data_IF_963161782646
#
_entry.id   IF_963161782646
#
_cell.length_a   1.000
_cell.length_b   1.000
_cell.length_c   1.000
_cell.angle_alpha   90.00
_cell.angle_beta   90.00
_cell.angle_gamma   90.00
#
_symmetry.space_group_name_H-M   'P 1'
#
loop_
_entity.id
_entity.type
_entity.pdbx_description
1 polymer ?
#
# COMPACT_ATOMS: atom_id res chain seq x y z
N UNK A 1 -7.16 -14.93 24.33
CA UNK A 1 -5.42 -15.40 24.61
C UNK A 1 -4.32 -14.24 23.81
N UNK A 2 -3.68 -13.15 24.30
CA UNK A 2 -2.43 -12.34 23.28
C UNK A 2 -1.79 -13.55 23.65
N UNK A 3 -1.55 -13.86 22.17
CA UNK A 3 -0.12 -14.10 22.10
C UNK A 3 0.99 -12.56 22.25
N UNK A 4 1.50 -13.11 23.09
CA UNK A 4 2.66 -12.30 23.59
C UNK A 4 3.75 -12.78 22.44
N UNK A 5 3.99 -11.93 21.33
CA UNK A 5 5.22 -12.10 20.46
C UNK A 5 6.34 -11.39 20.86
N UNK A 6 6.79 -12.28 21.86
CA UNK A 6 8.13 -11.74 22.26
C UNK A 6 9.21 -11.31 21.18
N UNK A 7 9.68 -9.94 21.41
CA UNK A 7 9.98 -9.17 20.40
C UNK A 7 11.19 -9.69 20.25
N UNK A 8 12.09 -10.89 19.49
CA UNK A 8 13.61 -11.07 19.97
C UNK A 8 14.51 -9.96 19.73
N UNK A 9 15.51 -9.62 19.92
CA UNK A 9 16.71 -9.07 19.54
C UNK A 9 17.56 -9.35 18.74
N UNK A 10 17.70 -10.90 18.79
CA UNK A 10 18.16 -11.89 17.75
C UNK A 10 18.64 -11.30 16.47
N UNK A 11 17.31 -10.94 15.50
CA UNK A 11 17.41 -10.46 14.33
C UNK A 11 18.09 -8.86 14.33
N UNK A 12 18.38 -8.11 15.33
CA UNK A 12 19.28 -7.20 15.60
C UNK A 12 20.65 -7.55 15.39
N UNK A 13 20.76 -8.25 16.55
CA UNK A 13 22.69 -9.29 16.69
C UNK A 13 22.22 -9.55 15.51
N UNK A 14 22.16 -10.45 14.30
CA UNK A 14 22.31 -10.21 13.06
C UNK A 14 22.32 -9.15 12.38
N UNK A 15 22.24 -8.53 12.06
CA UNK A 15 21.79 -7.07 11.46
C UNK A 15 23.12 -6.26 11.72
N UNK A 16 23.54 -6.05 13.09
CA UNK A 16 24.70 -4.93 13.37
C UNK A 16 25.98 -6.10 13.16
N UNK A 17 25.92 -7.55 13.37
CA UNK A 17 27.31 -8.30 12.66
C UNK A 17 27.72 -8.43 10.96
N UNK A 18 26.05 -8.02 10.70
CA UNK A 18 26.23 -7.89 8.66
C UNK A 18 27.02 -5.99 8.75
N UNK A 19 26.43 -5.82 9.58
CA UNK A 19 27.01 -3.82 9.52
C UNK A 19 27.88 -3.41 10.93
N UNK A 20 29.00 -3.70 11.22
CA UNK A 20 29.65 -3.50 11.94
C UNK A 20 30.03 -2.32 12.60
N UNK A 21 29.72 -1.32 11.37
CA UNK A 21 30.85 0.06 11.63
C UNK A 21 29.49 1.16 11.15
N UNK A 22 29.25 2.28 10.95
CA UNK A 22 28.75 3.40 10.24
C UNK A 22 28.80 3.26 8.72
N UNK A 23 28.53 3.32 7.47
CA UNK A 23 28.55 3.23 6.30
C UNK A 23 29.84 4.86 6.10
N UNK A 24 30.74 4.66 5.84
CA UNK A 24 31.70 5.62 5.31
C UNK A 24 31.41 6.45 4.05
N UNK A 25 31.36 7.64 3.58
CA UNK A 25 31.34 8.22 2.06
C UNK A 25 31.67 7.67 0.94
N UNK A 26 31.12 7.30 0.05
CA UNK A 26 31.15 6.18 -1.01
C UNK A 26 31.31 4.82 -0.91
N UNK A 27 31.17 4.09 0.28
CA UNK A 27 30.58 3.05 0.71
C UNK A 27 29.46 2.82 0.02
N UNK A 28 29.12 1.49 -0.47
CA UNK A 28 27.79 0.91 -1.44
C UNK A 28 26.74 0.74 -0.25
N UNK A 29 25.54 1.39 -0.13
CA UNK A 29 24.47 1.39 0.30
C UNK A 29 23.59 -0.65 0.08
N UNK A 30 22.98 -0.40 1.68
CA UNK A 30 23.23 -2.50 1.27
C UNK A 30 21.67 -2.76 0.48
N UNK A 31 21.16 -1.60 0.17
CA UNK A 31 20.15 -1.92 -1.23
C UNK A 31 20.43 -1.18 -2.19
N UNK A 32 19.71 -1.56 -3.40
CA UNK A 32 19.68 -1.07 -4.79
C UNK A 32 19.61 0.45 -4.82
N UNK A 33 20.37 1.50 -5.24
CA UNK A 33 19.98 3.07 -5.79
C UNK A 33 19.45 2.92 -7.18
N UNK A 34 18.44 1.51 -7.40
CA UNK A 34 17.89 2.09 -8.78
C UNK A 34 16.44 3.41 -8.77
N UNK A 35 17.28 4.37 -9.18
CA UNK A 35 16.09 5.70 -8.93
C UNK A 35 17.06 6.51 -7.62
N UNK A 36 18.35 6.31 -7.19
CA UNK A 36 19.05 7.45 -6.62
C UNK A 36 18.89 9.28 -7.11
N UNK A 37 18.00 9.03 -7.80
CA UNK A 37 17.81 10.87 -8.37
C UNK A 37 17.43 11.43 -6.99
N UNK A 38 17.44 12.92 -7.12
CA UNK A 38 17.12 14.06 -5.98
C UNK A 38 15.41 13.59 -5.59
N UNK A 39 15.68 13.92 -4.04
CA UNK A 39 14.22 13.91 -3.31
C UNK A 39 13.72 15.00 -2.74
N UNK A 40 12.84 15.04 -3.50
CA UNK A 40 12.15 16.26 -2.24
C UNK A 40 11.94 16.51 -0.72
N UNK A 41 11.85 17.61 0.23
CA UNK A 41 11.68 17.27 1.67
C UNK A 41 10.17 16.26 1.80
N UNK A 42 9.34 15.99 1.07
CA UNK A 42 8.11 15.80 1.31
C UNK A 42 8.14 14.11 1.28
N UNK A 43 8.86 13.75 0.11
CA UNK A 43 9.48 12.42 -0.46
C UNK A 43 10.24 11.33 0.51
N UNK A 44 11.06 12.28 1.42
CA UNK A 44 11.88 11.62 1.98
C UNK A 44 11.75 10.80 3.34
N UNK A 45 10.05 10.79 4.20
CA UNK A 45 9.77 9.88 5.51
C UNK A 45 9.42 8.66 3.96
N UNK A 46 8.71 8.43 2.94
CA UNK A 46 8.30 7.67 2.43
C UNK A 46 9.24 6.64 1.90
N UNK A 47 10.52 7.42 1.19
CA UNK A 47 11.71 6.60 0.60
C UNK A 47 12.23 6.43 1.62
N UNK A 48 12.66 6.92 2.69
CA UNK A 48 13.43 6.01 3.90
C UNK A 48 12.13 4.77 4.27
N UNK A 49 11.16 5.19 4.73
CA UNK A 49 10.76 3.88 5.29
C UNK A 49 10.43 2.63 4.37
N UNK A 50 10.31 2.98 3.03
CA UNK A 50 10.23 1.73 2.23
C UNK A 50 11.69 0.70 2.00
N UNK A 51 12.76 1.80 2.05
CA UNK A 51 14.00 0.94 1.90
C UNK A 51 14.18 0.68 3.22
N UNK A 52 14.33 0.85 4.32
CA UNK A 52 14.09 0.09 5.47
C UNK A 52 13.22 -1.00 5.83
N UNK A 53 12.07 -1.03 4.93
CA UNK A 53 11.10 -2.09 5.22
C UNK A 53 11.52 -3.16 4.22
N UNK A 54 12.09 -2.92 3.05
CA UNK A 54 12.86 -4.13 2.32
C UNK A 54 14.11 -4.43 3.14
N UNK A 55 14.98 -3.94 3.94
CA UNK A 55 16.09 -4.37 4.19
C UNK A 55 15.93 -5.08 5.26
N UNK A 56 14.74 -4.95 6.49
CA UNK A 56 14.34 -5.42 7.70
C UNK A 56 13.76 -6.80 7.16
N UNK A 57 13.09 -6.73 6.45
CA UNK A 57 11.94 -7.87 6.45
C UNK A 57 12.60 -8.80 5.55
N UNK A 58 13.59 -8.61 4.75
CA UNK A 58 14.56 -9.76 4.04
C UNK A 58 15.38 -10.42 5.34
N UNK A 59 15.88 -9.53 6.32
CA UNK A 59 16.40 -10.38 7.63
C UNK A 59 15.42 -11.00 8.42
N UNK A 60 14.18 -11.11 8.12
CA UNK A 60 13.43 -11.63 9.10
C UNK A 60 12.89 -10.87 10.50
N UNK A 61 13.33 -9.66 10.28
CA UNK A 61 12.62 -9.13 11.43
C UNK A 61 10.82 -8.89 11.49
N UNK A 62 10.37 -9.12 12.75
CA UNK A 62 9.15 -8.88 12.89
C UNK A 62 8.62 -7.92 12.60
N UNK A 63 7.51 -7.75 11.58
CA UNK A 63 6.67 -6.72 11.13
C UNK A 63 6.35 -5.68 12.32
N UNK A 64 5.98 -5.44 13.33
CA UNK A 64 6.28 -5.34 14.75
C UNK A 64 7.49 -4.02 15.00
N UNK A 65 8.59 -5.06 15.23
CA UNK A 65 9.63 -3.90 15.57
C UNK A 65 10.24 -3.90 14.32
N UNK A 66 10.39 -4.14 12.92
CA UNK A 66 10.37 -3.41 12.04
C UNK A 66 9.85 -1.56 11.74
N UNK A 67 8.30 -1.84 11.97
CA UNK A 67 7.72 -0.52 11.81
C UNK A 67 8.29 0.17 13.27
N UNK A 68 8.29 0.05 14.20
CA UNK A 68 8.81 1.05 15.28
C UNK A 68 10.12 0.85 15.15
N UNK A 69 11.14 0.13 14.46
CA UNK A 69 12.83 0.63 14.43
C UNK A 69 12.75 1.85 13.10
N UNK A 70 11.51 1.52 12.28
CA UNK A 70 11.67 2.44 11.20
C UNK A 70 11.31 3.83 11.45
N UNK A 71 10.10 3.41 12.56
CA UNK A 71 9.88 4.80 12.59
C UNK A 71 10.89 5.29 13.60
N UNK A 72 12.07 5.24 14.73
CA UNK A 72 12.93 6.16 15.44
C UNK A 72 13.62 6.01 14.56
N UNK A 73 14.27 5.69 13.52
CA UNK A 73 15.27 5.94 12.62
C UNK A 73 14.66 6.83 11.51
N UNK A 74 13.30 7.46 11.29
CA UNK A 74 13.00 8.11 10.14
C UNK A 74 12.70 9.44 11.11
N UNK A 75 12.42 8.89 12.12
CA UNK A 75 12.49 10.27 13.73
C UNK A 75 13.46 11.02 13.48
N UNK A 76 14.43 10.54 13.65
CA UNK A 76 15.83 10.82 13.94
C UNK A 76 16.51 11.63 12.69
N UNK A 77 16.16 11.28 11.37
CA UNK A 77 16.61 12.19 10.49
C UNK A 77 15.43 13.32 9.94
N UNK A 78 14.38 13.27 10.24
CA UNK A 78 13.39 14.14 10.27
C UNK A 78 13.90 15.68 10.77
N UNK A 79 14.60 15.52 12.66
CA UNK A 79 14.70 16.13 13.09
C UNK A 79 16.32 16.77 12.79
N UNK A 80 17.06 16.33 12.12
CA UNK A 80 18.57 16.62 11.40
C UNK A 80 17.75 17.89 10.72
N UNK A 81 18.76 18.64 10.41
CA UNK A 81 18.64 20.32 9.29
C UNK A 81 18.81 19.53 7.71
N UNK A 82 17.93 19.37 6.78
CA UNK A 82 17.91 18.29 5.65
C UNK A 82 18.92 19.53 4.46
N UNK A 83 19.10 21.00 5.11
CA UNK A 83 19.21 21.83 4.22
C UNK A 83 21.12 21.23 3.40
N UNK A 84 21.57 20.45 4.93
CA UNK A 84 23.43 19.70 4.77
C UNK A 84 22.81 19.04 3.51
N UNK A 85 22.07 18.42 2.88
CA UNK A 85 21.71 17.76 1.89
C UNK A 85 21.39 18.23 0.15
N UNK A 86 21.59 19.59 0.40
CA UNK A 86 20.71 20.15 -0.77
C UNK A 86 21.87 19.84 -2.10
N UNK A 87 21.07 19.15 -2.92
CA UNK A 87 21.66 19.53 -4.19
C UNK A 87 21.86 20.88 -4.88
N UNK A 88 23.39 21.27 -4.88
CA UNK A 88 23.86 22.64 -5.74
C UNK A 88 22.93 22.14 -7.77
N UNK A 89 21.78 23.11 -7.36
CA UNK A 89 20.83 23.35 -8.72
C UNK A 89 21.61 23.87 -9.46
N UNK A 90 21.50 23.41 -10.61
CA UNK A 90 21.82 24.56 -12.36
C UNK A 90 19.92 25.07 -12.22
N UNK A 91 20.96 26.47 -12.06
CA UNK A 91 19.77 27.26 -11.82
C UNK A 91 18.70 27.38 -12.97
N UNK A 92 17.44 26.74 -12.47
CA UNK A 92 16.45 27.06 -13.39
C UNK A 92 15.87 28.40 -12.71
N UNK A 93 16.12 29.84 -12.72
CA UNK A 93 15.04 30.71 -11.95
C UNK A 93 13.96 30.76 -12.98
N UNK A 94 13.02 30.68 -11.78
CA UNK A 94 11.62 31.04 -11.63
C UNK A 94 11.68 31.76 -10.01
N UNK A 95 11.29 33.33 -9.79
CA UNK A 95 11.44 33.71 -8.20
C UNK A 95 10.02 33.52 -8.05
N UNK A 96 9.51 32.64 -6.91
CA UNK A 96 8.59 32.45 -5.99
C UNK A 96 7.64 31.15 -5.58
N UNK A 97 8.11 30.39 -5.93
CA UNK A 97 8.53 28.98 -5.33
C UNK A 97 9.29 28.18 -4.12
N UNK A 98 10.50 28.93 -4.27
CA UNK A 98 12.02 28.31 -3.69
C UNK A 98 12.17 27.42 -2.67
N UNK A 99 10.59 27.36 -1.63
CA UNK A 99 10.75 26.78 -0.68
C UNK A 99 10.44 24.71 -1.12
N UNK A 100 9.19 25.33 -2.07
CA UNK A 100 8.73 23.98 -2.33
C UNK A 100 9.62 22.95 -2.89
N UNK A 101 10.89 23.67 -3.78
CA UNK A 101 11.21 23.14 -4.62
C UNK A 101 12.87 22.50 -4.51
N UNK A 102 13.03 22.88 -3.31
CA UNK A 102 14.57 22.16 -2.39
C UNK A 102 14.62 20.55 -2.87
N UNK A 103 15.67 20.12 -3.53
CA UNK A 103 15.73 18.97 -4.18
C UNK A 103 16.99 18.34 -3.09
N UNK A 104 16.95 17.06 -2.76
CA UNK A 104 17.94 16.77 -1.63
C UNK A 104 18.80 15.92 -2.22
N UNK A 105 19.94 15.57 -1.94
CA UNK A 105 21.04 14.36 -2.13
C UNK A 105 20.35 13.20 -1.78
N UNK A 106 19.36 12.18 -2.46
CA UNK A 106 18.94 11.21 -2.19
C UNK A 106 20.36 9.95 -1.39
N UNK A 107 21.25 9.89 -2.03
CA UNK A 107 22.02 8.96 -1.72
C UNK A 107 22.53 9.30 -0.65
N UNK A 108 23.22 10.16 0.31
CA UNK A 108 23.88 11.16 0.78
C UNK A 108 22.56 11.04 1.97
N UNK A 109 21.49 11.40 1.96
CA UNK A 109 20.30 10.96 3.04
C UNK A 109 20.18 9.84 3.05
N UNK A 110 20.40 9.15 2.09
CA UNK A 110 20.05 7.50 2.65
C UNK A 110 21.29 6.64 3.39
N UNK A 111 22.45 7.18 3.36
CA UNK A 111 23.11 6.98 3.94
C UNK A 111 23.15 7.60 5.34
N UNK A 112 22.98 8.65 5.47
CA UNK A 112 22.53 8.95 6.96
C UNK A 112 21.54 8.14 7.79
N UNK A 113 20.35 7.80 6.76
CA UNK A 113 19.43 7.21 7.38
C UNK A 113 19.48 5.67 7.76
N UNK A 114 20.53 4.92 6.98
CA UNK A 114 21.02 3.56 7.22
C UNK A 114 21.81 3.90 8.68
N UNK A 115 22.85 4.78 8.78
CA UNK A 115 23.34 4.63 9.83
C UNK A 115 22.87 5.25 11.00
N UNK A 116 21.41 6.30 10.77
CA UNK A 116 20.40 6.23 11.83
C UNK A 116 19.83 4.83 12.61
N UNK A 117 19.27 4.25 11.64
CA UNK A 117 18.53 2.47 11.74
C UNK A 117 19.73 1.62 12.20
N UNK A 118 21.26 1.94 12.08
CA UNK A 118 21.97 1.15 12.66
C UNK A 118 22.04 1.43 13.69
N UNK A 119 22.28 2.81 14.26
CA UNK A 119 22.56 3.48 15.81
C UNK A 119 21.25 3.03 16.99
N UNK A 120 20.06 3.06 16.04
CA UNK A 120 18.94 2.70 16.72
C UNK A 120 19.03 1.32 16.88
N UNK A 121 19.20 0.21 16.41
CA UNK A 121 19.78 -1.14 16.25
C UNK A 121 20.23 -1.41 17.34
N UNK A 122 21.40 -0.58 17.32
CA UNK A 122 22.65 -0.95 18.27
C UNK A 122 22.12 -0.39 19.90
N UNK A 123 21.49 0.38 20.13
CA UNK A 123 20.92 0.70 21.25
C UNK A 123 19.68 -0.28 21.24
N UNK A 124 18.99 -0.49 20.64
CA UNK A 124 17.85 -1.27 20.78
C UNK A 124 18.29 -3.11 21.03
N UNK A 125 19.31 -3.13 20.73
CA UNK A 125 20.06 -4.70 20.69
C UNK A 125 20.53 -4.69 22.64
N UNK A 126 21.06 -3.82 23.20
CA UNK A 126 21.02 -3.85 24.58
C UNK A 126 20.41 -3.42 25.49
N UNK A 127 18.39 -2.88 24.85
CA UNK A 127 17.53 -2.83 25.64
C UNK A 127 16.49 -2.21 24.75
N UNK A 128 15.79 -3.55 24.36
CA UNK A 128 14.28 -3.62 23.58
C UNK A 128 13.27 -2.48 24.59
N UNK A 129 12.67 -1.64 23.51
CA UNK A 129 11.63 -0.61 24.37
C UNK A 129 10.60 -1.68 24.14
N UNK A 130 9.53 -1.49 25.35
CA UNK A 130 8.17 -1.38 24.93
C UNK A 130 7.40 -1.40 24.20
N UNK A 131 7.34 -2.25 23.48
CA UNK A 131 6.87 -2.36 21.97
C UNK A 131 5.20 -2.72 22.05
N UNK A 132 4.67 -1.69 21.65
CA UNK A 132 3.01 -1.79 22.04
C UNK A 132 2.18 -2.82 20.73
N UNK A 133 1.96 -3.68 21.50
CA UNK A 133 1.75 -4.76 20.97
C UNK A 133 -0.03 -4.26 19.84
N UNK A 134 -0.49 -4.80 18.98
CA UNK A 134 -1.24 -4.49 18.11
C UNK A 134 -2.35 -5.86 18.90
N UNK A 135 -3.56 -5.13 19.45
CA UNK A 135 -4.61 -5.62 19.81
C UNK A 135 -5.88 -6.91 19.37
N UNK A 136 -5.98 -5.88 17.53
CA UNK A 136 -6.50 -6.61 16.81
C UNK A 136 -5.89 -7.30 15.57
N UNK A 137 -6.22 -8.85 15.94
CA UNK A 137 -5.59 -9.84 15.05
C UNK A 137 -6.34 -9.71 13.42
N UNK A 138 -5.96 -9.37 12.18
CA UNK A 138 -6.67 -9.45 11.11
C UNK A 138 -5.15 -10.31 10.13
N UNK A 139 -6.37 -11.51 9.80
CA UNK A 139 -6.01 -12.35 8.65
C UNK A 139 -5.63 -11.80 7.45
N UNK A 140 -4.48 -11.54 6.72
CA UNK A 140 -4.52 -10.82 5.57
C UNK A 140 -4.52 -12.05 4.26
N UNK A 141 -4.62 -12.07 3.30
CA UNK A 141 -3.95 -12.55 2.16
C UNK A 141 -4.02 -12.09 1.15
N UNK A 142 -3.35 -12.08 0.30
CA UNK A 142 -2.57 -11.25 -1.17
C UNK A 142 -2.31 -12.00 -1.92
N UNK A 143 -2.88 -12.06 -3.26
CA UNK A 143 -2.42 -12.20 -4.23
C UNK A 143 -2.79 -11.08 -5.63
N UNK A 144 -1.34 -11.51 -6.09
CA UNK A 144 -0.88 -10.48 -7.94
C UNK A 144 -0.41 -11.94 -9.02
N UNK A 145 -1.32 -11.39 -9.51
CA UNK A 145 -1.08 -12.11 -10.87
C UNK A 145 -1.00 -11.16 -12.38
N UNK A 146 0.23 -11.25 -12.93
CA UNK A 146 0.60 -10.65 -13.79
C UNK A 146 -0.41 -11.04 -15.15
N UNK A 147 -0.11 -12.70 -15.18
CA UNK A 147 -1.25 -12.85 -16.48
C UNK A 147 -0.44 -12.57 -17.99
N UNK A 148 -0.96 -12.46 -19.40
CA UNK A 148 -0.73 -12.33 -20.47
C UNK A 148 0.07 -11.03 -20.51
N UNK A 149 0.06 -10.31 -19.30
CA UNK A 149 0.42 -8.82 -19.87
C UNK A 149 1.74 -8.50 -20.03
N UNK A 150 2.55 -7.72 -20.31
CA UNK A 150 4.16 -7.24 -20.42
C UNK A 150 4.69 -6.78 -19.27
N UNK A 151 4.09 -6.30 -18.39
CA UNK A 151 4.72 -5.86 -16.94
C UNK A 151 3.62 -6.11 -15.83
N UNK A 152 3.73 -6.31 -14.74
CA UNK A 152 2.50 -5.70 -13.64
C UNK A 152 3.17 -4.32 -13.13
N UNK A 153 2.03 -3.86 -13.33
CA UNK A 153 1.95 -2.17 -12.80
C UNK A 153 1.14 -2.08 -11.42
N UNK A 154 0.43 -2.95 -10.86
CA UNK A 154 -0.33 -2.85 -10.02
C UNK A 154 0.91 -2.99 -8.89
N UNK A 155 0.21 -2.53 -7.31
CA UNK A 155 1.25 -2.21 -5.93
C UNK A 155 -0.40 -2.63 -5.06
N UNK A 156 0.14 -2.54 -3.92
CA UNK A 156 -0.66 -3.24 -3.03
C UNK A 156 0.23 -2.72 -1.64
N UNK A 157 -0.07 -2.12 -0.45
CA UNK A 157 0.20 -1.67 0.66
C UNK A 157 -0.41 -2.74 1.67
N UNK A 158 0.28 -3.14 2.89
CA UNK A 158 0.10 -3.75 4.39
C UNK A 158 0.07 -3.61 5.23
N UNK A 159 -0.05 -2.83 6.12
CA UNK A 159 0.46 -2.16 7.50
C UNK A 159 -0.84 -2.23 8.45
N UNK A 160 -0.88 -3.73 9.16
CA UNK A 160 -1.71 -3.84 10.31
C UNK A 160 -0.66 -3.01 11.46
N UNK A 161 0.75 -2.83 11.45
CA UNK A 161 1.23 -2.01 12.10
C UNK A 161 1.12 -0.56 12.08
N UNK A 162 0.28 -0.24 12.05
CA UNK A 162 0.31 1.29 11.18
C UNK A 162 0.68 2.25 11.85
N UNK A 163 -0.05 1.73 13.64
CA UNK A 163 0.18 2.85 14.86
C UNK A 163 1.94 2.77 15.27
N UNK A 164 2.24 1.73 14.87
CA UNK A 164 3.63 1.90 15.57
C UNK A 164 4.45 2.38 14.35
N UNK A 165 4.28 2.42 13.09
CA UNK A 165 5.42 2.91 11.69
C UNK A 165 5.26 4.56 11.60
N UNK A 166 3.75 5.22 12.84
CA UNK A 166 4.03 6.49 12.74
C UNK A 166 3.85 6.60 14.23
N UNK A 167 4.16 6.29 15.24
CA UNK A 167 4.45 6.40 16.78
C UNK A 167 2.96 7.16 17.43
N UNK A 168 2.05 6.48 16.50
CA UNK A 168 0.62 7.05 17.20
C UNK A 168 0.12 6.00 18.83
N UNK A 169 0.42 7.11 19.84
CA UNK A 169 0.18 6.53 20.95
C UNK A 169 -1.04 6.68 21.95
N UNK A 170 -1.79 6.78 20.78
CA UNK A 170 -3.46 6.79 22.10
C UNK A 170 -3.70 5.67 21.44
N UNK A 171 -4.66 5.01 22.24
CA UNK A 171 -5.03 3.64 23.13
C UNK A 171 -6.37 3.37 21.65
N UNK A 172 -6.09 3.50 20.38
CA UNK A 172 -7.00 2.94 19.20
C UNK A 172 -5.75 2.39 18.44
N UNK A 173 -6.17 1.03 17.61
CA UNK A 173 -5.73 -0.01 17.29
C UNK A 173 -6.04 0.87 15.06
N UNK A 174 -4.51 1.17 14.38
CA UNK A 174 -4.79 0.97 13.21
C UNK A 174 -4.54 0.75 12.21
N UNK A 175 -4.78 0.13 10.94
CA UNK A 175 -4.34 -0.87 10.06
C UNK A 175 -4.78 -0.16 9.11
N UNK A 176 -4.12 0.06 8.16
CA UNK A 176 -3.94 0.51 6.56
C UNK A 176 -3.76 -0.69 5.56
N UNK A 177 -4.37 -0.52 4.41
CA UNK A 177 -4.40 -1.24 3.40
C UNK A 177 -4.62 -0.60 2.05
N UNK A 178 -4.24 -0.96 1.14
CA UNK A 178 -4.13 -0.36 -0.25
C UNK A 178 -4.20 -1.24 -1.46
N UNK A 179 -4.52 -0.76 -3.17
CA UNK A 179 -4.31 -1.63 -4.14
C UNK A 179 -4.34 -0.65 -4.69
N UNK A 180 -3.31 -0.27 -6.08
CA UNK A 180 -3.15 0.79 -6.57
C UNK A 180 -3.13 -0.06 -8.12
N UNK A 181 -3.97 0.20 -9.07
CA UNK A 181 -3.67 -0.53 -10.69
C UNK A 181 -3.07 0.75 -11.33
N UNK A 182 -1.95 -0.09 -11.68
CA UNK A 182 -1.17 1.49 -12.49
C UNK A 182 -1.11 1.29 -13.99
N UNK A 183 -1.05 2.60 -14.44
CA UNK A 183 -1.37 2.07 -15.92
C UNK A 183 -0.42 3.12 -16.45
N UNK A 184 0.14 3.00 -17.98
CA UNK A 184 1.43 3.74 -18.83
C UNK A 184 2.83 3.84 -18.33
N UNK A 185 3.12 2.75 -17.04
CA UNK A 185 4.03 2.54 -16.51
C UNK A 185 3.45 2.46 -15.07
N UNK A 186 4.45 1.99 -14.44
CA UNK A 186 4.73 1.22 -13.02
C UNK A 186 5.37 2.56 -12.06
N UNK A 187 5.42 3.53 -12.49
CA UNK A 187 6.20 5.04 -11.67
C UNK A 187 5.09 5.20 -10.69
N UNK A 188 4.21 5.39 -10.99
CA UNK A 188 2.18 6.18 -10.26
C UNK A 188 2.28 5.50 -9.18
N UNK A 189 2.02 4.05 -9.75
CA UNK A 189 1.87 2.93 -8.49
C UNK A 189 2.71 2.49 -7.74
N UNK A 190 3.82 2.61 -8.11
CA UNK A 190 4.96 2.45 -7.25
C UNK A 190 5.24 4.33 -6.36
N UNK A 191 5.44 4.98 -6.43
CA UNK A 191 5.35 6.46 -6.08
C UNK A 191 3.97 6.39 -4.67
N UNK A 192 2.57 6.01 -5.01
CA UNK A 192 1.72 6.04 -4.60
C UNK A 192 2.09 5.05 -3.37
N UNK A 193 2.16 3.76 -3.73
CA UNK A 193 2.51 2.61 -2.55
C UNK A 193 3.22 3.12 -1.66
N UNK A 194 4.75 3.73 -2.04
CA UNK A 194 5.35 4.76 -0.79
C UNK A 194 5.24 5.56 -0.60
N UNK A 195 3.91 6.80 -0.70
CA UNK A 195 3.69 7.84 -0.14
C UNK A 195 3.01 8.16 0.61
N UNK A 196 1.23 7.54 -0.04
CA UNK A 196 0.16 7.87 0.23
C UNK A 196 0.00 7.48 1.81
N UNK A 197 0.33 6.47 2.24
CA UNK A 197 0.17 5.66 3.85
C UNK A 197 1.16 6.74 4.54
N UNK A 198 1.83 7.26 4.01
CA UNK A 198 2.96 8.32 4.86
C UNK A 198 2.26 9.68 5.32
N UNK A 199 1.59 10.24 3.87
CA UNK A 199 0.86 11.29 4.04
C UNK A 199 -0.31 11.00 4.55
N UNK A 200 -0.98 9.99 4.99
CA UNK A 200 -2.36 9.67 5.99
C UNK A 200 -1.56 9.56 7.49
N UNK A 201 -0.22 8.80 7.77
CA UNK A 201 -0.06 8.33 8.95
C UNK A 201 0.77 10.13 9.74
N UNK A 202 1.56 10.96 8.50
CA UNK A 202 2.10 12.06 9.01
C UNK A 202 0.52 13.57 9.29
N UNK A 203 -0.52 13.19 8.59
CA UNK A 203 -1.39 13.74 8.68
C UNK A 203 -1.75 14.49 10.19
N UNK A 204 -2.05 15.69 10.25
CA UNK A 204 -2.43 16.73 11.65
C UNK A 204 -3.78 16.01 12.27
N UNK A 205 -5.01 15.81 11.06
CA UNK A 205 -5.90 15.23 11.23
C UNK A 205 -6.16 13.82 11.69
N UNK A 206 -5.20 12.79 11.68
CA UNK A 206 -5.39 11.31 11.76
C UNK A 206 -5.82 10.74 12.90
N UNK A 207 -5.86 11.65 13.90
CA UNK A 207 -6.19 10.96 15.06
C UNK A 207 -7.63 11.40 15.45
N UNK A 208 -8.32 13.27 15.02
CA UNK A 208 -9.27 13.40 14.99
C UNK A 208 -10.15 13.05 14.07
N UNK A 209 -10.10 13.12 12.45
CA UNK A 209 -10.66 13.09 11.67
C UNK A 209 -9.90 12.06 10.20
N UNK A 210 -9.78 10.50 11.00
CA UNK A 210 -8.99 9.91 9.66
C UNK A 210 -9.59 9.59 8.72
N UNK A 211 -11.50 9.88 8.35
CA UNK A 211 -11.40 10.20 7.42
C UNK A 211 -11.11 10.93 6.16
N UNK A 212 -11.04 12.24 6.73
CA UNK A 212 -10.57 13.57 6.22
C UNK A 212 -9.16 13.29 5.61
N UNK A 213 -8.10 13.24 6.51
CA UNK A 213 -6.54 12.60 6.58
C UNK A 213 -6.30 11.15 5.68
N UNK A 214 -7.69 10.65 5.50
CA UNK A 214 -7.47 9.77 3.78
C UNK A 214 -7.31 10.10 2.85
N UNK A 215 -8.80 10.63 2.98
CA UNK A 215 -8.93 11.70 1.05
C UNK A 215 -7.86 12.95 0.92
N UNK A 216 -7.46 13.44 2.01
CA UNK A 216 -6.19 14.97 1.70
C UNK A 216 -5.26 14.54 1.32
N UNK A 217 -4.83 13.06 1.61
CA UNK A 217 -3.76 12.51 1.29
C UNK A 217 -3.44 11.53 -0.21
N UNK A 218 -4.57 11.40 -0.50
CA UNK A 218 -4.98 11.39 -1.97
C UNK A 218 -4.17 12.56 -2.92
N UNK A 219 -4.79 13.51 -2.58
CA UNK A 219 -4.85 14.95 -3.45
C UNK A 219 -3.44 15.39 -2.84
N UNK A 220 -2.84 15.34 -1.64
CA UNK A 220 -1.35 15.78 -1.64
C UNK A 220 -0.11 14.38 -2.29
N UNK A 221 -0.82 13.25 -2.50
CA UNK A 221 -0.11 12.16 -3.10
C UNK A 221 0.51 12.69 -4.98
N UNK A 222 -1.04 13.03 -5.51
CA UNK A 222 -1.18 13.21 -6.77
C UNK A 222 -0.35 14.41 -6.87
N UNK A 223 -0.55 15.70 -6.09
CA UNK A 223 0.60 17.25 -5.96
C UNK A 223 2.07 16.50 -6.01
N UNK A 224 2.82 15.46 -5.34
CA UNK A 224 3.62 15.30 -5.43
C UNK A 224 4.39 14.40 -6.56
N UNK A 225 3.27 13.77 -6.90
CA UNK A 225 3.80 12.85 -8.07
C UNK A 225 4.00 13.89 -9.40
N UNK A 226 3.29 14.73 -9.63
CA UNK A 226 3.23 15.56 -10.95
C UNK A 226 4.09 16.32 -10.48
N UNK A 227 4.38 16.70 -9.52
CA UNK A 227 5.76 17.52 -9.26
C UNK A 227 6.92 16.26 -9.68
N UNK A 228 7.16 15.35 -9.08
CA UNK A 228 8.21 14.44 -10.17
C UNK A 228 8.58 14.21 -11.27
N UNK A 229 6.80 13.68 -11.95
CA UNK A 229 6.50 13.42 -13.35
C UNK A 229 6.90 14.92 -14.35
N UNK A 230 6.93 15.74 -13.89
CA UNK A 230 6.90 16.94 -14.74
C UNK A 230 9.13 17.05 -14.91
N UNK A 231 9.03 16.78 -13.85
CA UNK A 231 10.89 16.55 -13.60
C UNK A 231 11.57 15.48 -14.26
N UNK A 232 10.85 14.07 -13.93
CA UNK A 232 11.22 12.99 -14.81
C UNK A 232 10.91 12.83 -15.73
N UNK A 233 10.16 13.51 -16.41
CA UNK A 233 9.28 13.28 -17.78
C UNK A 233 8.40 12.17 -17.70
N UNK A 234 7.81 11.77 -16.45
CA UNK A 234 7.00 10.86 -16.62
C UNK A 234 5.67 11.15 -16.91
N UNK A 235 4.84 9.64 -17.32
CA UNK A 235 3.51 9.99 -17.76
C UNK A 235 2.75 8.83 -17.08
N UNK A 236 3.13 7.71 -16.24
CA UNK A 236 2.30 6.87 -15.54
C UNK A 236 1.10 7.73 -14.61
N UNK A 237 0.02 7.11 -14.67
CA UNK A 237 -0.84 7.22 -13.74
C UNK A 237 -1.27 6.26 -13.00
N UNK A 238 -2.23 6.02 -11.95
CA UNK A 238 -2.65 4.45 -11.29
C UNK A 238 -3.83 5.07 -10.31
N UNK A 239 -4.81 3.94 -10.55
CA UNK A 239 -6.13 4.23 -9.45
C UNK A 239 -5.78 4.09 -8.11
N UNK A 240 -6.41 4.29 -7.38
CA UNK A 240 -6.22 3.74 -5.84
C UNK A 240 -7.26 3.32 -5.06
N UNK A 241 -7.48 2.25 -4.54
CA UNK A 241 -8.34 2.01 -2.95
C UNK A 241 -7.85 1.69 -1.76
N UNK A 242 -8.40 2.33 -0.53
CA UNK A 242 -7.66 2.04 0.37
C UNK A 242 -8.58 1.82 1.68
N UNK A 243 -8.28 1.20 2.26
CA UNK A 243 -8.86 1.16 3.63
C UNK A 243 -8.24 1.44 4.96
N UNK A 244 -8.60 1.91 5.73
CA UNK A 244 -8.25 2.76 7.33
C UNK A 244 -9.25 2.10 8.20
N UNK A 245 -8.84 0.76 9.02
CA UNK A 245 -9.42 0.63 10.05
C UNK A 245 -9.34 1.18 11.44
N UNK A 246 -10.11 1.70 12.08
CA UNK A 246 -9.34 2.41 13.17
C UNK A 246 -10.23 2.20 14.18
N UNK A 247 -10.18 1.32 15.16
CA UNK A 247 -10.53 0.89 16.31
C UNK A 247 -12.20 0.11 15.16
N UNK A 248 -13.09 0.48 16.04
CA UNK A 248 -13.92 -0.70 15.51
C UNK A 248 -15.20 0.41 13.89
N UNK A 249 -13.65 0.99 13.33
CA UNK A 249 -14.53 1.79 12.36
C UNK A 249 -13.64 1.65 10.89
N UNK A 250 -14.16 1.36 10.18
CA UNK A 250 -13.49 1.61 8.20
C UNK A 250 -13.57 2.77 7.90
N UNK A 251 -12.75 3.41 7.35
CA UNK A 251 -12.74 4.54 6.45
C UNK A 251 -12.17 3.83 5.49
N UNK A 252 -13.18 4.25 3.89
CA UNK A 252 -12.36 4.25 2.84
C UNK A 252 -12.06 5.49 1.91
N UNK A 253 -11.05 5.25 1.21
CA UNK A 253 -10.98 6.34 -0.04
C UNK A 253 -10.69 5.66 -1.07
N UNK A 254 -11.01 6.02 -2.40
CA UNK A 254 -10.55 5.61 -3.50
C UNK A 254 -10.86 6.55 -4.71
N UNK A 255 -9.88 6.86 -6.00
CA UNK A 255 -9.40 7.19 -7.32
C UNK A 255 -9.69 5.93 -8.13
N UNK A 256 -10.46 6.61 -9.35
CA UNK A 256 -10.46 5.37 -10.17
C UNK A 256 -11.30 4.23 -10.46
N UNK A 257 -10.76 2.95 -10.85
CA UNK A 257 -12.04 1.94 -10.85
C UNK A 257 -11.69 0.64 -10.28
N UNK A 258 -10.61 0.65 -9.34
CA UNK A 258 -10.80 -0.48 -7.98
C UNK A 258 -11.78 -0.31 -7.15
N UNK A 259 -11.56 -1.45 -6.90
CA UNK A 259 -13.00 -1.50 -5.54
C UNK A 259 -12.79 -2.44 -4.72
N UNK A 260 -13.52 -1.87 -3.46
CA UNK A 260 -13.99 -2.26 -2.12
C UNK A 260 -14.98 -3.12 -2.11
N UNK A 261 -14.71 -4.11 -1.28
CA UNK A 261 -16.21 -4.98 -1.40
C UNK A 261 -16.35 -5.44 0.26
N UNK A 262 -17.03 -5.17 1.07
CA UNK A 262 -17.47 -5.91 2.30
C UNK A 262 -18.15 -7.15 2.18
N UNK A 263 -17.79 -8.31 2.84
CA UNK A 263 -19.08 -9.32 2.61
C UNK A 263 -18.96 -9.43 4.30
N UNK A 264 -20.33 -9.59 4.60
CA UNK A 264 -20.89 -9.66 6.08
C UNK A 264 -22.29 -10.81 5.98
N UNK A 265 -21.86 -11.69 6.77
CA UNK A 265 -23.37 -12.43 7.12
C UNK A 265 -23.36 -13.33 5.50
N UNK A 266 -22.14 -13.20 4.90
CA UNK A 266 -22.26 -14.14 3.38
C UNK A 266 -23.08 -13.49 2.33
N UNK A 267 -23.12 -11.99 2.48
CA UNK A 267 -23.61 -11.18 1.61
C UNK A 267 -22.36 -10.24 1.22
N UNK A 268 -22.66 -9.63 -0.10
CA UNK A 268 -21.40 -8.86 -0.47
C UNK A 268 -22.49 -7.23 -0.38
N UNK A 269 -21.44 -6.34 0.36
CA UNK A 269 -21.93 -4.93 0.68
C UNK A 269 -20.93 -4.22 0.09
N UNK A 270 -21.72 -3.59 -1.03
CA UNK A 270 -20.90 -2.41 -1.91
C UNK A 270 -20.94 -1.15 -0.89
N UNK A 271 -19.43 -1.06 -0.93
CA UNK A 271 -19.42 0.49 -0.52
C UNK A 271 -19.08 1.27 -1.11
N UNK A 272 -18.44 1.51 -2.34
CA UNK A 272 -18.20 2.56 -3.08
C UNK A 272 -18.80 2.51 -5.06
N UNK A 273 -18.97 3.88 -5.19
CA UNK A 273 -18.77 3.68 -6.44
C UNK A 273 -17.93 4.03 -7.67
N UNK A 274 -17.36 3.33 -8.47
CA UNK A 274 -16.04 3.47 -9.18
C UNK A 274 -15.95 4.66 -10.38
N UNK A 275 -14.93 5.20 -10.25
CA UNK A 275 -14.87 6.82 -11.13
C UNK A 275 -14.57 6.27 -12.30
N UNK A 276 -16.29 6.18 -13.15
CA UNK A 276 -15.96 5.82 -14.41
C UNK A 276 -16.63 7.22 -15.74
N UNK A 277 -15.57 7.45 -16.42
CA UNK A 277 -15.95 7.94 -17.34
C UNK A 277 -17.54 8.79 -17.86
N UNK A 278 -18.39 7.64 -17.92
CA UNK A 278 -19.83 7.31 -18.60
C UNK A 278 -20.86 8.02 -16.98
N UNK A 279 -20.27 7.80 -15.46
CA UNK A 279 -20.69 8.42 -14.34
C UNK A 279 -21.25 9.85 -14.37
N UNK A 280 -22.62 10.08 -14.38
CA UNK A 280 -22.81 11.11 -15.03
C UNK A 280 -22.45 12.68 -14.43
N UNK A 281 -21.77 12.63 -12.99
CA UNK A 281 -21.49 13.65 -12.41
C UNK A 281 -19.95 13.59 -12.74
N UNK A 282 -19.08 12.86 -13.49
CA UNK A 282 -18.17 13.25 -14.25
C UNK A 282 -17.56 13.60 -14.83
N UNK A 283 -19.07 12.90 -15.54
CA UNK A 283 -19.07 13.30 -17.26
C UNK A 283 -19.50 14.57 -17.36
N UNK A 284 -20.21 15.28 -16.40
CA UNK A 284 -20.82 17.08 -16.48
C UNK A 284 -19.17 17.60 -16.07
N UNK A 285 -18.35 17.07 -15.12
CA UNK A 285 -17.31 17.37 -15.11
C UNK A 285 -16.26 17.67 -15.55
N UNK A 286 -16.18 16.96 -16.25
CA UNK A 286 -15.20 16.53 -17.72
C UNK A 286 -15.75 17.40 -18.88
N UNK A 287 -17.02 17.71 -18.85
CA UNK A 287 -17.40 18.35 -20.23
C UNK A 287 -17.61 19.91 -19.69
N UNK A 288 -17.38 20.02 -18.85
CA UNK A 288 -17.64 21.99 -17.49
C UNK A 288 -16.06 22.28 -18.28
N UNK A 289 -14.66 20.94 -17.97
CA UNK A 289 -13.57 21.86 -18.16
C UNK A 289 -13.23 21.85 -19.81
N UNK A 290 -14.07 21.33 -20.54
CA UNK A 290 -13.84 21.47 -22.06
C UNK A 290 -13.57 20.49 -22.51
N UNK A 291 -13.57 18.95 -22.15
CA UNK A 291 -12.81 17.90 -21.94
C UNK A 291 -14.25 16.84 -22.87
N UNK A 292 -14.13 15.52 -23.38
CA UNK A 292 -15.77 15.18 -23.52
C UNK A 292 -14.97 13.23 -23.33
N UNK A 293 -16.32 13.31 -23.25
CA UNK A 293 -16.46 11.37 -22.94
C UNK A 293 -17.00 10.67 -24.03
N UNK A 294 -16.19 9.73 -24.53
CA UNK A 294 -16.31 9.33 -25.87
C UNK A 294 -16.24 7.64 -25.64
N UNK A 295 -17.26 6.98 -26.34
CA UNK A 295 -17.53 5.36 -26.42
C UNK A 295 -16.76 5.39 -27.47
N UNK A 296 -15.61 3.93 -27.39
CA UNK A 296 -14.84 3.30 -28.56
C UNK A 296 -15.34 1.96 -28.41
N UNK A 297 -14.26 1.13 -27.90
CA UNK A 297 -14.66 -0.10 -27.15
C UNK A 297 -15.32 -0.05 -25.53
N UNK A 298 -14.71 1.04 -25.16
CA UNK A 298 -15.02 1.45 -23.32
C UNK A 298 -15.64 3.08 -23.38
N UNK A 299 -15.92 3.53 -22.19
CA UNK A 299 -16.21 5.09 -22.28
C UNK A 299 -14.81 5.63 -21.85
N UNK A 300 -14.46 6.66 -22.46
CA UNK A 300 -12.73 6.70 -22.25
C UNK A 300 -12.99 8.63 -22.31
N UNK A 301 -12.28 9.25 -21.51
CA UNK A 301 -12.06 10.48 -21.57
C UNK A 301 -10.74 11.19 -22.26
N UNK A 302 -11.38 11.52 -23.25
CA UNK A 302 -10.53 12.36 -24.50
C UNK A 302 -10.56 11.14 -25.07
N UNK A 303 -10.74 10.43 -25.45
CA UNK A 303 -10.73 9.26 -26.36
C UNK A 303 -9.15 8.23 -25.55
N UNK A 304 -8.82 8.62 -24.83
CA UNK A 304 -7.68 8.44 -23.71
C UNK A 304 -7.90 7.11 -22.50
N UNK A 305 -8.36 7.35 -21.65
CA UNK A 305 -8.54 7.20 -20.60
C UNK A 305 -9.92 6.35 -20.21
N UNK A 306 -9.71 5.32 -19.70
CA UNK A 306 -11.14 4.42 -18.77
C UNK A 306 -11.69 4.89 -17.76
N UNK A 307 -10.96 5.94 -16.87
CA UNK A 307 -11.10 6.25 -15.73
C UNK A 307 -11.41 7.61 -15.53
N UNK A 308 -12.12 8.21 -14.82
CA UNK A 308 -12.21 9.85 -14.74
C UNK A 308 -11.33 10.54 -13.83
N UNK A 309 -10.88 9.48 -12.90
CA UNK A 309 -9.77 9.74 -12.14
C UNK A 309 -8.76 9.09 -11.18
N UNK A 310 -7.66 9.79 -11.44
CA UNK A 310 -6.26 8.77 -11.32
C UNK A 310 -5.31 9.74 -10.39
N UNK A 311 -4.17 9.08 -9.72
CA UNK A 311 -3.25 9.69 -9.75
C UNK A 311 -2.58 9.90 -10.66
N UNK A 312 -1.56 11.11 -10.57
CA UNK A 312 -0.60 11.32 -12.00
C UNK A 312 -1.50 11.79 -13.20
N UNK A 313 -1.25 10.98 -14.66
CA UNK A 313 -1.73 11.15 -15.91
C UNK A 313 -1.69 12.82 -16.04
N UNK A 314 -0.34 12.85 -15.74
CA UNK A 314 0.25 14.35 -15.94
C UNK A 314 -0.58 15.43 -17.43
N UNK A 315 -0.41 14.45 -18.83
CA UNK A 315 -1.18 15.18 -19.90
C UNK A 315 -2.65 14.67 -20.10
N UNK A 316 -3.30 14.50 -19.21
CA UNK A 316 -4.37 14.13 -18.89
C UNK A 316 -5.54 14.82 -17.92
N UNK A 317 -4.31 15.80 -17.36
CA UNK A 317 -4.85 16.74 -16.30
C UNK A 317 -5.52 18.10 -16.97
N UNK A 318 -6.48 18.82 -16.60
CA UNK A 318 -7.48 18.83 -15.53
C UNK A 318 -8.10 17.86 -15.39
N UNK A 319 -8.81 17.24 -16.64
CA UNK A 319 -9.59 15.99 -17.10
C UNK A 319 -10.12 15.08 -15.85
N UNK A 320 -8.38 14.54 -15.92
CA UNK A 320 -8.34 13.61 -14.91
C UNK A 320 -8.23 14.22 -13.69
N UNK A 321 -8.82 13.64 -12.39
CA UNK A 321 -8.94 14.83 -11.25
C UNK A 321 -8.48 13.58 -10.40
N UNK A 322 -7.24 13.97 -9.27
CA UNK A 322 -6.60 13.03 -7.99
C UNK A 322 -7.47 13.30 -6.95
N UNK A 323 -8.76 13.86 -7.02
CA UNK A 323 -9.00 13.89 -5.71
C UNK A 323 -10.00 12.50 -5.58
N UNK A 324 -9.94 12.60 -4.33
CA UNK A 324 -10.56 10.93 -3.64
C UNK A 324 -12.16 11.07 -3.12
N UNK A 325 -12.80 10.05 -3.68
CA UNK A 325 -14.23 9.87 -2.58
C UNK A 325 -14.13 9.30 -1.30
N UNK A 326 -14.82 9.47 -0.50
CA UNK A 326 -14.77 8.57 0.72
C UNK A 326 -15.71 8.19 1.55
N UNK A 327 -15.60 7.47 2.51
CA UNK A 327 -16.95 6.54 3.11
C UNK A 327 -16.27 5.93 4.37
N UNK A 328 -17.19 6.10 5.25
CA UNK A 328 -16.97 5.77 6.89
C UNK A 328 -17.95 4.25 7.36
N UNK A 329 -17.53 3.53 7.73
CA UNK A 329 -18.81 2.34 8.11
C UNK A 329 -17.99 1.93 9.87
N UNK A 330 -19.35 1.58 10.49
CA UNK A 330 -18.94 1.08 11.49
C UNK A 330 -18.80 -0.60 11.27
N UNK A 331 -18.28 -1.30 12.27
CA UNK A 331 -17.72 -2.19 11.88
C UNK A 331 -18.25 -3.30 13.32
N UNK A 332 -19.63 -4.01 13.40
CA UNK A 332 -20.25 -4.62 14.17
C UNK A 332 -19.69 -5.85 14.66
N UNK A 333 -18.32 -6.73 13.76
CA UNK A 333 -17.89 -7.98 14.37
C UNK A 333 -18.90 -8.99 13.49
N UNK A 334 -19.72 -8.45 12.49
CA UNK A 334 -20.24 -9.82 12.18
C UNK A 334 -20.11 -9.92 10.42
N UNK A 335 -18.69 -9.22 9.96
CA UNK A 335 -18.15 -8.86 8.87
C UNK A 335 -17.28 -9.58 8.92
N UNK A 336 -17.53 -10.95 7.57
CA UNK A 336 -17.01 -12.07 7.34
C UNK A 336 -15.14 -11.96 6.70
N UNK A 337 -15.37 -10.78 5.61
CA UNK A 337 -14.09 -10.33 4.89
C UNK A 337 -13.89 -9.11 4.26
N UNK A 338 -13.16 -8.64 4.22
CA UNK A 338 -13.01 -7.04 3.41
C UNK A 338 -12.17 -7.47 1.62
N UNK A 339 -12.49 -7.41 1.02
CA UNK A 339 -11.91 -7.38 -0.30
C UNK A 339 -11.47 -5.64 -0.67
N UNK A 340 -10.29 -5.76 -0.86
CA UNK A 340 -10.00 -4.60 -2.00
C UNK A 340 -9.10 -5.48 -3.00
N UNK A 341 -9.57 -5.23 -4.09
CA UNK A 341 -8.91 -5.23 -6.10
C UNK A 341 -9.11 -4.59 -7.00
N UNK A 342 -7.79 -5.08 -8.20
CA UNK A 342 -8.18 -3.90 -9.17
C UNK A 342 -9.50 -4.25 -10.11
N UNK A 343 -9.59 -3.64 -11.19
CA UNK A 343 -10.59 -3.72 -12.00
C UNK A 343 -10.64 -4.72 -12.54
N UNK A 344 -9.78 -5.35 -12.73
CA UNK A 344 -9.36 -6.95 -13.58
C UNK A 344 -9.59 -7.97 -12.51
N UNK A 345 -9.68 -8.24 -10.96
CA UNK A 345 -10.81 -9.34 -10.25
C UNK A 345 -12.09 -9.02 -10.82
N UNK A 346 -12.65 -7.67 -10.58
CA UNK A 346 -14.55 -7.39 -10.53
C UNK A 346 -14.81 -8.13 -11.98
N UNK A 347 -14.11 -7.50 -12.97
CA UNK A 347 -14.04 -8.04 -14.70
C UNK A 347 -14.40 -9.28 -14.64
N UNK A 348 -13.35 -10.08 -13.85
CA UNK A 348 -12.82 -11.73 -13.76
C UNK A 348 -13.98 -12.27 -12.99
N UNK A 349 -14.78 -11.57 -11.78
CA UNK A 349 -15.18 -12.73 -11.08
C UNK A 349 -16.19 -11.55 -10.06
N UNK A 350 -17.69 -11.74 -10.16
CA UNK A 350 -18.50 -11.25 -10.39
C UNK A 350 -19.16 -11.14 -8.53
N UNK A 351 -19.52 -10.39 -8.03
CA UNK A 351 -19.53 -10.36 -6.19
C UNK A 351 -20.20 -11.67 -5.64
N UNK A 352 -21.51 -11.81 -6.72
CA UNK A 352 -22.17 -13.32 -6.36
C UNK A 352 -21.22 -14.30 -6.58
N UNK A 353 -20.62 -14.74 -7.38
CA UNK A 353 -20.15 -15.70 -7.84
C UNK A 353 -18.53 -16.09 -6.68
N UNK A 354 -18.30 -14.96 -5.45
CA UNK A 354 -17.28 -14.78 -4.93
C UNK A 354 -18.05 -15.45 -3.37
N UNK A 355 -18.99 -15.55 -3.42
CA UNK A 355 -20.10 -15.41 -2.35
C UNK A 355 -19.97 -16.97 -2.20
N UNK A 356 -20.16 -17.61 -3.50
CA UNK A 356 -20.39 -18.87 -3.86
C UNK A 356 -19.17 -19.83 -3.29
N UNK A 357 -18.14 -19.42 -3.64
CA UNK A 357 -16.76 -20.18 -3.81
C UNK A 357 -16.59 -19.68 -2.01
N UNK A 358 -16.60 -18.29 -0.75
CA UNK A 358 -16.17 -18.80 0.34
C UNK A 358 -17.46 -19.74 0.98
N UNK A 359 -18.76 -20.05 0.56
CA UNK A 359 -19.47 -20.82 1.14
C UNK A 359 -19.08 -22.39 0.89
N UNK A 360 -18.88 -23.02 -0.32
CA UNK A 360 -18.64 -23.97 -0.62
C UNK A 360 -16.78 -24.39 0.08
N UNK A 361 -16.50 -23.62 0.66
CA UNK A 361 -15.25 -23.80 1.27
C UNK A 361 -15.74 -23.71 3.09
N UNK A 362 -16.54 -23.05 3.52
CA UNK A 362 -16.78 -23.41 4.94
C UNK A 362 -17.83 -24.84 4.69
N UNK A 363 -18.42 -25.67 3.93
CA UNK A 363 -18.94 -26.87 3.55
C UNK A 363 -18.08 -27.39 3.87
N UNK A 364 -16.65 -27.17 2.98
CA UNK A 364 -15.50 -28.23 3.01
C UNK A 364 -15.18 -28.29 4.25
N UNK A 365 -14.75 -27.43 4.77
CA UNK A 365 -14.22 -27.11 6.23
C UNK A 365 -15.04 -28.47 7.26
N UNK A 366 -16.02 -27.88 7.49
CA UNK A 366 -16.85 -28.73 8.26
C UNK A 366 -17.02 -30.39 7.72
N UNK A 367 -17.04 -30.52 6.81
CA UNK A 367 -16.67 -31.84 5.96
C UNK A 367 -15.60 -32.54 6.33
N UNK A 368 -13.83 -32.41 6.70
CA UNK A 368 -12.65 -32.13 6.55
C UNK A 368 -12.33 -32.30 8.00
N UNK A 369 -12.97 -31.97 9.24
CA UNK A 369 -12.83 -32.23 10.33
C UNK A 369 -13.51 -33.78 10.35
N UNK A 370 -13.96 -34.09 9.69
CA UNK A 370 -14.70 -35.59 10.02
C UNK A 370 -13.82 -36.81 8.91
N UNK A 371 -12.92 -36.85 8.07
CA UNK A 371 -12.52 -37.38 7.50
C UNK A 371 -10.76 -36.46 7.77
N UNK A 372 -9.83 -37.10 8.28
CA UNK A 372 -7.87 -36.97 8.56
C UNK A 372 -7.57 -36.96 6.89
N UNK A 373 -8.19 -38.03 6.18
CA UNK A 373 -7.26 -38.36 5.19
C UNK A 373 -7.35 -38.00 3.61
N UNK A 374 -8.36 -36.69 3.07
CA UNK A 374 -8.53 -35.78 2.59
C UNK A 374 -7.37 -35.02 2.19
N UNK A 375 -6.43 -34.02 3.03
CA UNK A 375 -5.21 -33.59 2.73
C UNK A 375 -4.08 -33.98 1.97
N UNK A 376 -3.57 -35.74 1.82
CA UNK A 376 -3.04 -35.78 0.37
C UNK A 376 -2.96 -35.62 -0.82
N UNK A 377 -4.20 -34.49 -1.54
CA UNK A 377 -4.39 -34.81 -3.04
C UNK A 377 -4.35 -33.60 -3.36
N UNK A 378 -3.52 -33.16 -2.94
CA UNK A 378 -3.37 -31.22 -3.08
C UNK A 378 -2.09 -31.61 -4.06
N UNK A 379 -2.84 -30.97 -5.25
CA UNK A 379 -1.43 -31.12 -6.54
C UNK A 379 -0.40 -30.43 -5.66
N UNK A 380 1.29 -30.76 -6.56
CA UNK A 380 2.57 -30.23 -5.92
C UNK A 380 2.60 -28.55 -6.32
N UNK A 381 2.24 -27.95 -7.37
CA UNK A 381 2.34 -26.94 -7.82
C UNK A 381 1.71 -25.16 -6.99
N UNK A 382 1.52 -25.60 -5.87
CA UNK A 382 1.08 -25.08 -4.69
C UNK A 382 1.72 -24.12 -3.59
N UNK A 383 2.94 -25.02 -3.15
CA UNK A 383 3.58 -25.09 -2.62
C UNK A 383 4.72 -23.51 -2.55
N UNK A 384 4.51 -23.12 -3.77
CA UNK A 384 5.28 -21.87 -3.77
C UNK A 384 4.60 -20.45 -4.02
N UNK A 385 4.74 -19.75 -2.64
CA UNK A 385 3.54 -18.63 -2.78
C UNK A 385 3.15 -17.93 -1.07
N UNK A 386 3.18 -19.09 -0.43
CA UNK A 386 2.55 -18.90 1.01
C UNK A 386 3.39 -19.05 1.80
N UNK A 387 3.97 -17.49 2.88
CA UNK A 387 4.68 -17.35 3.99
C UNK A 387 3.47 -18.00 4.79
N UNK A 388 4.62 -19.16 5.15
CA UNK A 388 3.65 -20.24 5.94
C UNK A 388 3.77 -20.33 7.23
N UNK A 389 4.09 -18.78 7.73
CA UNK A 389 4.22 -18.75 9.00
C UNK A 389 3.27 -17.70 9.77
N UNK A 390 2.23 -17.35 8.80
CA UNK A 390 1.18 -16.34 9.44
C UNK A 390 -0.04 -16.80 9.66
N UNK A 391 -0.50 -18.34 9.40
CA UNK A 391 -2.09 -18.86 9.00
C UNK A 391 -2.38 -19.96 10.21
N UNK A 392 -3.08 -19.28 11.26
CA UNK A 392 -3.81 -20.06 12.47
C UNK A 392 -4.68 -21.66 12.02
N UNK A 393 -5.09 -21.46 10.82
CA UNK A 393 -5.89 -22.50 10.02
C UNK A 393 -5.67 -22.51 8.83
N UNK A 394 -5.61 -24.27 8.16
CA UNK A 394 -5.46 -24.80 6.84
C UNK A 394 -6.47 -24.27 5.80
N UNK A 395 -7.48 -24.06 6.22
CA UNK A 395 -8.79 -23.85 5.40
C UNK A 395 -8.41 -22.41 4.62
N UNK A 396 -8.05 -20.77 5.58
CA UNK A 396 -8.66 -19.66 5.17
C UNK A 396 -7.48 -19.49 4.11
N UNK A 397 -5.98 -20.64 3.96
CA UNK A 397 -4.95 -20.51 3.12
C UNK A 397 -5.54 -20.93 1.65
N UNK A 398 -6.62 -22.10 1.87
CA UNK A 398 -7.04 -22.74 0.94
C UNK A 398 -8.15 -22.26 -0.59
N UNK A 399 -8.66 -20.62 0.37
CA UNK A 399 -10.08 -20.06 0.52
C UNK A 399 -9.45 -19.16 -0.80
N UNK A 400 -8.47 -18.12 -0.52
CA UNK A 400 -7.36 -17.55 -0.97
C UNK A 400 -6.88 -18.18 -2.35
N UNK A 401 -6.38 -19.20 -2.34
CA UNK A 401 -5.73 -20.41 -3.07
C UNK A 401 -6.74 -20.73 -4.39
N UNK A 402 -7.74 -20.66 -4.24
CA UNK A 402 -9.22 -21.40 -5.21
C UNK A 402 -9.53 -20.34 -6.39
N UNK A 403 -10.12 -18.92 -5.37
CA UNK A 403 -10.11 -17.98 -5.88
C UNK A 403 -9.14 -17.28 -6.77
N UNK A 404 -7.61 -17.64 -6.40
CA UNK A 404 -6.44 -17.63 -7.32
C UNK A 404 -6.52 -18.02 -8.46
N UNK A 405 -6.99 -19.45 -8.16
CA UNK A 405 -7.08 -20.49 -9.30
C UNK A 405 -7.80 -19.91 -10.88
N UNK A 406 -9.50 -19.72 -10.13
CA UNK A 406 -9.95 -19.21 -11.33
C UNK A 406 -9.79 -17.91 -11.78
N UNK A 407 -8.88 -17.26 -10.81
CA UNK A 407 -8.50 -15.99 -11.91
C UNK A 407 -7.26 -16.40 -12.97
N UNK A 408 -6.68 -17.18 -12.46
CA UNK A 408 -5.53 -17.91 -13.08
C UNK A 408 -6.38 -18.36 -14.62
N UNK A 409 -7.45 -18.99 -14.49
CA UNK A 409 -8.25 -19.81 -15.81
C UNK A 409 -8.82 -18.82 -16.40
N UNK A 410 -8.85 -17.28 -16.01
CA UNK A 410 -9.04 -16.06 -17.09
C UNK A 410 -8.04 -15.67 -17.51
N UNK A 411 -7.28 -16.03 -19.10
CA UNK A 411 -6.35 -15.69 -19.00
C UNK A 411 -5.91 -13.83 -19.35
N UNK A 412 -6.56 -13.37 -19.53
CA UNK A 412 -6.36 -11.98 -20.34
C UNK A 412 -6.05 -10.80 -19.07
N UNK A 413 -6.00 -11.37 -17.88
CA UNK A 413 -6.25 -9.82 -16.52
C UNK A 413 -5.24 -9.96 -15.63
N UNK A 414 -4.71 -9.02 -15.79
CA UNK A 414 -3.67 -8.61 -14.80
C UNK A 414 -4.51 -8.36 -13.35
N UNK A 415 -4.25 -8.68 -12.05
CA UNK A 415 -5.07 -8.72 -11.45
C UNK A 415 -4.22 -8.28 -9.97
N UNK A 416 -4.16 -7.66 -8.89
CA UNK A 416 -3.77 -7.74 -8.03
C UNK A 416 -5.18 -7.46 -6.58
N UNK A 417 -4.93 -8.51 -5.29
CA UNK A 417 -6.51 -7.95 -4.70
C UNK A 417 -5.40 -8.75 -3.07
N UNK A 418 -6.48 -7.92 -2.28
CA UNK A 418 -6.43 -8.47 -0.80
C UNK A 418 -6.84 -8.76 -0.16
N UNK A 419 -7.34 -9.98 0.53
CA UNK A 419 -8.54 -10.29 1.62
C UNK A 419 -7.80 -10.04 2.84
N UNK A 420 -8.79 -9.64 3.82
CA UNK A 420 -8.92 -9.31 5.16
C UNK A 420 -10.26 -9.56 5.84
N UNK A 421 -9.55 -10.58 6.45
CA UNK A 421 -10.01 -11.87 7.35
C UNK A 421 -10.77 -11.11 8.44
N UNK A 422 -12.00 -11.12 9.51
CA UNK A 422 -12.27 -10.34 10.80
C UNK A 422 -12.32 -11.40 11.68
#
# INVERSE_FOLDING_TARGET
>A
MALEVEASAAPLSSFLKDFPSPLGPGEPLPWSCAGSGALSKAEVPGALAERARSLLGGRGVSPLLAASLIHAAVDEVLQIDLTEFKQQSVETEREGDEERFTLLDGESLQRCFFNKLRDVCFEWQKQLPLLRPVKRFLLVSTHAIRNTRRKMEDRHVLLPEFNQLFGLSDDIDRAYFAVFDGHGGVDAANYSATHLHVNVGLHEDIVKNPAEALKCSFQKTDEMFLFKAKREKLRSGTTGVTALIVGNKLHIAWLGDSQIMLVQQGKAVTLMEPHKPEREDEKARIETLGGCVTYMDCWRVNGTLAVSRAIGDICQKPYISGDADGDSFELTGSEDYLLLACDGFFDAIKPYEMLGFVQQFHLWEQTSEVCPGAASHIPLPWRWGLQQNQFSSPAKIFEAAEVSWRIQDKRSVKNESIFIFY
#
